data_IF_317845343666
#
_entry.id   IF_317845343666
#
_cell.length_a   1.000
_cell.length_b   1.000
_cell.length_c   1.000
_cell.angle_alpha   90.00
_cell.angle_beta   90.00
_cell.angle_gamma   90.00
#
_symmetry.space_group_name_H-M   'P 1'
#
loop_
_entity.id
_entity.type
_entity.pdbx_description
1 polymer ?
#
# COMPACT_ATOMS: atom_id res chain seq x y z
N UNK A 1 1.22 -29.31 5.80
CA UNK A 1 1.80 -27.40 5.25
C UNK A 1 1.52 -27.23 3.70
N UNK A 2 0.90 -26.08 3.29
CA UNK A 2 0.69 -25.67 2.40
C UNK A 2 2.02 -25.24 1.38
N UNK A 3 1.65 -25.01 0.42
CA UNK A 3 2.66 -24.34 -0.42
C UNK A 3 3.51 -22.60 0.33
N UNK A 4 2.08 -22.03 0.13
CA UNK A 4 1.98 -20.90 0.55
C UNK A 4 2.98 -20.38 2.01
N UNK A 5 2.93 -21.68 3.07
CA UNK A 5 3.18 -21.74 4.50
C UNK A 5 4.62 -21.47 4.01
N UNK A 6 5.25 -22.14 3.71
CA UNK A 6 6.69 -22.10 3.40
C UNK A 6 7.40 -20.84 2.87
N UNK A 7 6.23 -20.12 1.86
CA UNK A 7 6.66 -18.67 1.97
C UNK A 7 6.72 -17.25 2.78
N UNK A 8 5.77 -18.04 3.72
CA UNK A 8 5.03 -16.92 5.24
C UNK A 8 6.28 -17.41 5.93
N UNK A 9 7.27 -18.85 6.32
CA UNK A 9 7.85 -18.85 6.94
C UNK A 9 9.66 -18.54 6.57
N UNK A 10 9.67 -18.33 5.50
CA UNK A 10 11.28 -17.98 4.65
C UNK A 10 10.57 -16.40 4.96
N UNK A 11 9.80 -16.24 4.46
CA UNK A 11 9.73 -14.30 4.41
C UNK A 11 9.69 -13.83 5.79
N UNK A 12 9.24 -14.58 7.11
CA UNK A 12 9.75 -14.22 8.16
C UNK A 12 11.01 -14.54 9.03
N UNK A 13 11.53 -15.16 8.20
CA UNK A 13 13.60 -15.64 8.57
C UNK A 13 14.17 -14.48 7.74
N UNK A 14 13.19 -14.09 6.61
CA UNK A 14 14.08 -12.78 5.65
C UNK A 14 14.05 -11.08 6.84
N UNK A 15 12.89 -11.60 7.17
CA UNK A 15 12.38 -10.01 8.49
C UNK A 15 13.40 -9.91 9.33
N UNK A 16 13.98 -11.71 10.42
CA UNK A 16 14.84 -11.26 10.95
C UNK A 16 16.48 -10.89 10.49
N UNK A 17 16.78 -11.07 9.77
CA UNK A 17 17.84 -10.84 8.92
C UNK A 17 18.08 -9.11 8.94
N UNK A 18 16.86 -8.95 8.59
CA UNK A 18 16.65 -7.50 7.98
C UNK A 18 16.84 -6.78 9.31
N UNK A 19 16.16 -6.98 10.34
CA UNK A 19 16.01 -6.59 12.00
C UNK A 19 17.55 -6.30 12.26
N UNK A 20 18.23 -7.87 12.12
CA UNK A 20 19.69 -8.00 12.76
C UNK A 20 21.09 -6.69 12.19
N UNK A 21 20.59 -6.68 10.47
CA UNK A 21 21.69 -5.79 9.61
C UNK A 21 21.21 -4.21 9.97
N UNK A 22 19.94 -4.05 10.14
CA UNK A 22 19.53 -2.61 10.63
C UNK A 22 20.20 -2.44 12.14
N UNK A 23 19.90 -3.21 12.93
CA UNK A 23 20.29 -3.27 14.36
C UNK A 23 22.27 -3.08 14.62
N UNK A 24 22.51 -3.67 13.41
CA UNK A 24 24.34 -4.07 13.54
C UNK A 24 25.03 -2.81 12.59
N UNK A 25 23.96 -2.22 11.56
CA UNK A 25 24.44 -1.13 10.60
C UNK A 25 24.06 0.05 11.63
N UNK A 26 22.99 0.30 12.30
CA UNK A 26 22.88 1.25 13.08
C UNK A 26 23.89 1.46 13.99
N UNK A 27 24.51 0.44 14.70
CA UNK A 27 25.71 0.64 15.55
C UNK A 27 26.68 0.47 15.03
N UNK A 28 27.31 0.31 13.77
CA UNK A 28 28.49 0.85 13.03
C UNK A 28 28.49 1.92 12.55
N UNK A 29 27.58 2.81 12.55
CA UNK A 29 27.31 3.74 11.66
C UNK A 29 28.27 4.98 11.46
N UNK A 30 28.37 4.86 10.02
CA UNK A 30 29.89 5.90 9.71
C UNK A 30 28.87 7.15 9.04
N UNK A 31 28.34 7.55 8.76
CA UNK A 31 27.59 8.71 8.00
C UNK A 31 26.18 8.85 8.23
N UNK A 32 25.99 9.75 7.68
CA UNK A 32 23.85 10.00 7.89
C UNK A 32 23.12 9.24 6.72
N UNK A 33 23.65 8.52 6.10
CA UNK A 33 23.31 7.88 4.67
C UNK A 33 23.13 6.40 5.51
N UNK A 34 24.03 6.23 6.11
CA UNK A 34 24.13 4.50 7.08
C UNK A 34 22.74 4.91 7.71
N UNK A 35 22.28 5.86 8.71
CA UNK A 35 21.25 5.91 9.24
C UNK A 35 20.29 5.84 8.72
N UNK A 36 20.02 6.34 7.62
CA UNK A 36 18.67 6.80 6.55
C UNK A 36 18.87 5.24 6.25
N UNK A 37 19.31 4.15 5.32
CA UNK A 37 19.42 2.93 4.97
C UNK A 37 18.88 2.41 6.49
N UNK A 38 19.62 1.93 7.32
CA UNK A 38 19.16 1.00 8.10
C UNK A 38 17.53 1.91 9.00
N UNK A 39 17.49 2.81 9.32
CA UNK A 39 15.79 3.13 9.75
C UNK A 39 14.67 2.58 8.71
N UNK A 40 15.08 3.11 7.32
CA UNK A 40 14.08 2.36 6.51
C UNK A 40 14.07 0.78 6.07
N UNK A 41 15.43 0.06 6.58
CA UNK A 41 14.99 -1.33 6.54
C UNK A 41 14.48 -2.16 7.78
N UNK A 42 14.80 -1.23 8.59
CA UNK A 42 14.03 -1.54 10.09
C UNK A 42 12.42 -1.86 9.61
N UNK A 43 12.14 -0.21 9.79
CA UNK A 43 10.46 0.34 9.06
C UNK A 43 9.92 -0.71 8.17
N UNK A 44 10.52 -1.06 7.49
CA UNK A 44 10.07 -2.28 6.09
C UNK A 44 10.15 -3.63 6.69
N UNK A 45 11.01 -4.27 7.68
CA UNK A 45 10.95 -5.26 8.12
C UNK A 45 9.80 -5.79 9.11
N UNK A 46 9.53 -4.98 9.53
CA UNK A 46 8.52 -4.57 10.79
C UNK A 46 7.03 -4.51 10.12
N UNK A 47 6.75 -3.59 8.91
CA UNK A 47 5.51 -3.82 7.94
C UNK A 47 5.61 -5.04 7.42
N UNK A 48 6.66 -5.59 6.63
CA UNK A 48 6.63 -7.21 5.97
C UNK A 48 6.62 -8.15 7.42
N UNK A 49 6.77 -8.39 8.59
CA UNK A 49 6.21 -9.55 9.68
C UNK A 49 4.91 -8.76 9.73
N UNK A 50 4.22 -8.21 10.20
CA UNK A 50 3.43 -7.90 10.21
C UNK A 50 2.12 -8.70 9.36
N UNK A 51 2.68 -7.98 7.93
CA UNK A 51 2.02 -8.81 6.63
C UNK A 51 2.02 -10.14 6.76
N UNK A 52 3.09 -11.17 7.02
CA UNK A 52 3.15 -12.48 6.95
C UNK A 52 2.78 -12.88 8.26
N UNK A 53 2.79 -12.53 9.23
CA UNK A 53 2.15 -13.08 10.68
C UNK A 53 0.57 -12.76 9.92
N UNK A 54 -0.01 -11.72 9.76
CA UNK A 54 -1.79 -11.67 9.16
C UNK A 54 -2.09 -13.30 8.27
N UNK A 55 -1.17 -12.92 7.35
CA UNK A 55 -1.30 -14.06 6.30
C UNK A 55 -1.17 -15.45 7.43
N UNK A 56 -0.02 -15.78 7.94
CA UNK A 56 -0.13 -17.36 8.94
C UNK A 56 -1.07 -17.34 9.53
N UNK A 57 -1.93 -16.40 10.03
CA UNK A 57 -3.01 -16.40 10.60
C UNK A 57 -4.17 -16.72 10.31
N UNK A 58 -4.39 -15.91 9.17
CA UNK A 58 -5.94 -16.41 7.87
C UNK A 58 -5.37 -17.93 7.62
N UNK A 59 -4.25 -18.62 6.98
CA UNK A 59 -3.74 -19.61 6.72
C UNK A 59 -4.51 -20.60 8.18
N UNK A 60 -3.82 -20.04 9.32
CA UNK A 60 -4.11 -21.17 10.24
C UNK A 60 -5.97 -21.00 10.54
N UNK A 61 -6.70 -20.35 10.60
CA UNK A 61 -7.85 -20.13 10.61
C UNK A 61 -9.10 -20.22 9.60
N UNK A 62 -8.63 -20.60 8.15
CA UNK A 62 -9.12 -20.83 7.47
C UNK A 62 -9.40 -22.05 7.05
N UNK A 63 -8.28 -22.98 7.18
CA UNK A 63 -8.34 -24.71 6.52
C UNK A 63 -7.92 -24.48 5.48
N UNK A 64 -7.32 -25.10 4.56
CA UNK A 64 -7.07 -25.60 3.28
C UNK A 64 -8.22 -25.38 2.19
N UNK A 65 -9.41 -24.89 2.41
CA UNK A 65 -10.59 -24.60 1.17
C UNK A 65 -11.11 -22.97 1.46
N UNK A 66 -10.71 -22.45 2.77
CA UNK A 66 -11.39 -20.92 3.00
C UNK A 66 -11.26 -19.60 1.74
N UNK A 67 -12.43 -19.41 1.57
CA UNK A 67 -12.36 -18.09 0.49
C UNK A 67 -10.88 -16.99 0.94
N UNK A 68 -10.14 -16.37 -0.19
CA UNK A 68 -9.64 -15.28 -0.11
C UNK A 68 -9.72 -14.55 0.77
N UNK A 69 -9.64 -14.51 1.82
CA UNK A 69 -9.84 -12.95 2.15
C UNK A 69 -8.86 -12.03 2.52
N UNK A 70 -9.73 -10.61 2.14
CA UNK A 70 -8.87 -9.33 2.05
C UNK A 70 -7.86 -8.75 2.80
N UNK A 71 -6.66 -8.73 2.33
CA UNK A 71 -5.53 -8.15 3.51
C UNK A 71 -6.16 -7.24 4.51
N UNK A 72 -6.40 -6.83 5.43
CA UNK A 72 -7.07 -6.18 6.55
C UNK A 72 -6.17 -4.75 6.68
N UNK A 73 -7.16 -3.74 5.78
CA UNK A 73 -6.44 -2.54 5.81
C UNK A 73 -6.13 -1.90 3.98
N UNK A 74 -6.58 -3.21 2.97
CA UNK A 74 -7.05 -2.80 1.39
C UNK A 74 -8.21 -2.14 1.77
N UNK A 75 -8.49 -0.70 2.18
CA UNK A 75 -9.59 0.12 1.50
C UNK A 75 -10.51 -0.21 -0.01
N UNK A 76 -11.23 -1.02 -0.04
CA UNK A 76 -12.04 -1.62 -1.04
C UNK A 76 -12.08 0.04 -1.74
N UNK A 77 -11.95 0.13 -3.29
CA UNK A 77 -12.25 1.36 -3.79
C UNK A 77 -13.28 2.06 -3.49
N UNK A 78 -13.94 2.43 -2.35
CA UNK A 78 -15.04 3.19 -2.19
C UNK A 78 -15.92 3.60 -3.61
N UNK A 79 -16.67 2.78 -4.17
CA UNK A 79 -17.71 3.49 -5.30
C UNK A 79 -18.17 4.84 -4.74
N UNK A 80 -17.48 5.68 -5.43
CA UNK A 80 -18.54 6.97 -5.66
C UNK A 80 -17.79 8.19 -6.91
N UNK A 81 -18.68 8.20 -7.70
CA UNK A 81 -18.39 8.96 -9.08
C UNK A 81 -19.01 8.33 -10.07
N UNK A 82 -20.51 8.30 -9.87
CA UNK A 82 -21.42 8.01 -11.21
C UNK A 82 -22.16 9.54 -10.87
N UNK A 83 -21.62 10.47 -11.52
CA UNK A 83 -22.22 11.82 -11.93
C UNK A 83 -22.72 11.61 -13.42
N UNK A 84 -23.59 11.16 -12.81
CA UNK A 84 -25.38 11.63 -13.84
C UNK A 84 -25.87 12.77 -12.91
N UNK A 85 -25.64 13.78 -13.98
CA UNK A 85 -26.20 14.93 -14.20
C UNK A 85 -25.71 16.05 -15.00
N UNK A 86 -26.24 16.52 -16.19
CA UNK A 86 -26.81 17.72 -16.61
C UNK A 86 -27.76 17.36 -17.77
N UNK A 87 -28.93 16.79 -18.02
CA UNK A 87 -29.97 16.82 -18.90
C UNK A 87 -30.49 18.56 -18.74
N UNK A 88 -30.11 19.14 -19.69
CA UNK A 88 -31.29 20.37 -20.10
C UNK A 88 -30.61 22.04 -19.51
N UNK A 89 -29.90 22.69 -20.28
CA UNK A 89 -30.27 23.93 -20.73
C UNK A 89 -30.60 24.48 -21.94
N UNK A 90 -31.20 24.18 -22.70
CA UNK A 90 -31.76 25.53 -24.00
C UNK A 90 -31.66 26.80 -23.93
N UNK A 91 -31.64 27.46 -25.23
CA UNK A 91 -31.73 28.95 -25.31
C UNK A 91 -30.90 30.02 -24.67
N UNK A 92 -30.13 30.60 -25.11
CA UNK A 92 -30.78 31.43 -26.45
C UNK A 92 -30.20 32.90 -26.50
N UNK A 93 -29.50 33.14 -27.85
CA UNK A 93 -29.80 34.58 -28.05
C UNK A 93 -28.49 35.66 -27.85
N UNK A 94 -27.31 35.66 -28.52
CA UNK A 94 -26.76 36.94 -29.39
C UNK A 94 -26.53 37.99 -28.74
N UNK A 95 -25.05 38.90 -28.85
CA UNK A 95 -24.89 39.97 -28.95
C UNK A 95 -23.89 40.15 -29.74
N UNK A 96 -23.77 41.45 -30.60
CA UNK A 96 -22.79 41.52 -31.37
C UNK A 96 -21.22 42.18 -31.12
N UNK A 97 -20.49 42.22 -31.68
CA UNK A 97 -19.30 43.05 -31.98
C UNK A 97 -19.44 44.36 -32.44
N UNK A 98 -18.92 45.31 -31.96
CA UNK A 98 -19.10 46.71 -32.15
C UNK A 98 -18.42 47.24 -31.29
N UNK A 99 -17.24 48.39 -31.04
CA UNK A 99 -16.40 48.53 -32.20
C UNK A 99 -14.74 49.05 -31.80
N UNK A 100 -14.05 49.00 -32.58
CA UNK A 100 -12.68 49.32 -32.68
C UNK A 100 -12.56 51.20 -32.90
N UNK A 101 -12.17 52.16 -31.83
CA UNK A 101 -12.34 53.18 -32.02
C UNK A 101 -10.29 53.46 -32.22
N UNK A 102 -10.76 54.38 -33.62
CA UNK A 102 -9.65 55.09 -34.11
C UNK A 102 -9.60 56.09 -33.25
#
# INVERSE_FOLDING_TARGET
>A
MRPGDVFIERTLELVEKMISIADEGDRTREDRGCGVLCGVLRDSAFKIRRLAEEERELHARQGPSGPEQPLRGARAPSGRGASARNSGRGKSRGKPAGTASK
#
